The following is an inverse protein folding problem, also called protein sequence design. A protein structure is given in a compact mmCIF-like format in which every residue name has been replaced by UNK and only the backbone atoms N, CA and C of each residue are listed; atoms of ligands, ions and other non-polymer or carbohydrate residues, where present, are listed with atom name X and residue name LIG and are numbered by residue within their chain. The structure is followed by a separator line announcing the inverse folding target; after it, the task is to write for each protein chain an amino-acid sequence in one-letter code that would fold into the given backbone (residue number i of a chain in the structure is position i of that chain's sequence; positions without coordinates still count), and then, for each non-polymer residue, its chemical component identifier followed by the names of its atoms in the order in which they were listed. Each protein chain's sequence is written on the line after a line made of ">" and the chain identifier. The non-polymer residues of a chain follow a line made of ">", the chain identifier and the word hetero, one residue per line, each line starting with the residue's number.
data_IF_828475093638
#
_entry.id   IF_828475093638
#
_cell.length_a   1.000
_cell.length_b   1.000
_cell.length_c   1.000
_cell.angle_alpha   90.00
_cell.angle_beta   90.00
_cell.angle_gamma   90.00
#
_symmetry.space_group_name_H-M   'P 1'
#
loop_
_entity.id
_entity.type
_entity.pdbx_description
1 polymer ?
#
# COMPACT_ATOMS: atom_id res chain seq x y z
N UNK A 1 12.95 5.03 2.83
CA UNK A 1 12.12 3.43 2.53
C UNK A 1 11.24 3.44 3.39
N UNK A 2 9.62 3.51 2.89
CA UNK A 2 8.51 3.32 3.66
C UNK A 2 8.41 1.86 4.11
N UNK A 3 9.10 1.19 5.72
CA UNK A 3 8.63 0.68 6.35
C UNK A 3 7.08 0.48 6.35
N UNK A 4 6.11 -0.10 5.26
CA UNK A 4 4.46 -0.39 5.56
C UNK A 4 4.64 -1.68 6.06
N UNK A 5 4.47 -1.95 7.37
CA UNK A 5 4.55 -3.26 8.06
C UNK A 5 4.68 -4.19 7.49
N UNK A 6 6.27 -4.61 7.45
CA UNK A 6 6.73 -6.17 7.50
C UNK A 6 6.09 -6.74 8.82
N UNK A 7 4.41 -7.48 8.33
CA UNK A 7 4.28 -8.13 9.02
C UNK A 7 5.70 -9.71 9.26
N UNK A 8 6.48 -9.29 10.05
CA UNK A 8 7.37 -10.30 10.57
C UNK A 8 6.57 -11.30 11.72
N UNK A 9 5.90 -11.82 10.60
CA UNK A 9 5.26 -13.32 11.39
C UNK A 9 6.46 -13.85 11.91
N UNK A 10 6.86 -14.21 12.90
CA UNK A 10 8.14 -14.53 13.04
C UNK A 10 7.64 -16.05 13.33
N UNK A 11 7.69 -16.61 12.24
CA UNK A 11 7.27 -18.04 12.05
C UNK A 11 7.77 -18.84 12.11
N UNK A 12 8.07 -19.10 13.25
CA UNK A 12 8.93 -20.20 14.57
C UNK A 12 7.84 -21.15 14.02
N UNK A 13 8.65 -22.58 13.19
CA UNK A 13 8.02 -23.89 12.80
C UNK A 13 7.27 -24.38 12.25
N UNK A 14 7.04 -22.98 10.86
CA UNK A 14 6.50 -23.47 9.26
C UNK A 14 7.99 -24.33 8.82
N UNK A 15 7.03 -25.06 8.36
CA UNK A 15 8.23 -25.84 6.91
C UNK A 15 8.50 -24.62 6.06
N UNK A 16 9.74 -24.84 5.41
CA UNK A 16 10.25 -23.78 4.12
C UNK A 16 8.70 -23.29 3.28
N UNK A 17 8.34 -24.52 2.91
CA UNK A 17 7.17 -24.60 1.55
C UNK A 17 5.85 -23.98 2.26
N UNK A 18 5.34 -23.85 3.08
CA UNK A 18 4.51 -23.33 3.72
C UNK A 18 4.89 -21.47 4.31
N UNK A 19 5.84 -21.58 4.41
CA UNK A 19 6.11 -19.97 4.46
C UNK A 19 6.35 -19.13 3.46
N UNK A 20 7.16 -19.94 2.07
CA UNK A 20 6.90 -19.19 1.31
C UNK A 20 5.64 -18.69 0.77
N UNK A 21 4.46 -19.94 0.63
CA UNK A 21 2.67 -19.67 0.64
C UNK A 21 2.23 -18.72 1.56
N UNK A 22 2.69 -18.73 2.77
CA UNK A 22 2.27 -17.64 3.57
C UNK A 22 2.81 -16.28 3.35
N UNK A 23 3.97 -16.31 2.61
CA UNK A 23 4.31 -14.95 1.98
C UNK A 23 3.83 -13.94 1.12
N UNK A 24 3.63 -15.74 -0.24
CA UNK A 24 3.01 -15.11 -1.17
C UNK A 24 1.38 -14.31 -0.98
N UNK A 25 0.66 -15.07 0.22
CA UNK A 25 -0.79 -14.75 -0.15
C UNK A 25 -0.39 -13.14 0.63
N UNK A 26 0.43 -13.07 1.59
CA UNK A 26 0.40 -11.83 2.63
C UNK A 26 1.01 -10.69 1.42
N UNK A 27 1.88 -10.73 0.82
CA UNK A 27 2.01 -9.96 -0.25
C UNK A 27 1.25 -9.93 -1.71
N UNK A 28 0.56 -10.73 -1.66
CA UNK A 28 -1.08 -10.73 -2.97
C UNK A 28 -1.70 -9.46 -1.54
N UNK A 29 -2.11 -9.95 -0.84
CA UNK A 29 -3.01 -9.69 0.27
C UNK A 29 -2.43 -7.75 0.36
N UNK A 30 -1.03 -7.61 0.56
CA UNK A 30 -0.91 -6.39 0.53
C UNK A 30 -1.04 -5.38 -0.25
N UNK A 31 -0.34 -6.06 -1.67
CA UNK A 31 -0.76 -5.42 -3.09
C UNK A 31 -2.23 -5.01 -3.26
N UNK A 32 -3.39 -5.82 -2.79
CA UNK A 32 -4.64 -5.52 -3.61
C UNK A 32 -4.84 -4.35 -2.05
N UNK A 33 -4.44 -4.38 -1.04
CA UNK A 33 -4.92 -3.04 -0.32
C UNK A 33 -4.38 -1.68 -0.69
N UNK A 34 -3.01 -2.06 -0.99
CA UNK A 34 -2.72 -1.19 -1.66
C UNK A 34 -3.29 -0.39 -2.96
N UNK A 35 -3.57 -0.94 -3.95
CA UNK A 35 -4.45 -0.77 -4.64
C UNK A 35 -5.45 -0.38 -4.55
N UNK A 36 -6.65 -0.82 -3.37
CA UNK A 36 -7.47 0.05 -3.08
C UNK A 36 -7.61 1.27 -2.38
N UNK A 37 -6.71 1.36 -1.59
CA UNK A 37 -6.27 3.00 -1.22
C UNK A 37 -5.34 3.52 -2.09
N UNK A 38 -4.82 3.45 -3.13
CA UNK A 38 -4.52 4.20 -4.29
C UNK A 38 -5.92 4.38 -5.16
N UNK A 39 -6.32 3.88 -5.44
CA UNK A 39 -7.81 3.96 -6.10
C UNK A 39 -8.80 5.03 -5.07
N UNK A 40 -8.88 5.02 -4.15
CA UNK A 40 -9.56 5.83 -3.28
C UNK A 40 -8.70 7.08 -3.23
N UNK A 41 -7.64 7.31 -2.97
CA UNK A 41 -7.13 8.78 -3.42
C UNK A 41 -7.22 9.12 -4.50
N UNK A 42 -7.14 8.59 -5.54
CA UNK A 42 -7.31 8.75 -7.32
C UNK A 42 -8.65 9.69 -7.13
N UNK A 43 -9.77 9.33 -6.04
CA UNK A 43 -11.12 9.88 -6.41
C UNK A 43 -11.33 11.22 -5.96
N UNK A 44 -9.76 11.63 -5.57
CA UNK A 44 -10.07 12.74 -5.21
C UNK A 44 -9.54 13.96 -5.59
N UNK A 45 -9.64 14.91 -6.45
CA UNK A 45 -8.99 15.76 -7.46
C UNK A 45 -7.80 16.13 -6.85
N UNK A 46 -7.93 16.69 -5.29
CA UNK A 46 -6.66 17.29 -4.82
C UNK A 46 -6.00 16.15 -3.46
N UNK A 47 -4.60 16.54 -3.07
CA UNK A 47 -4.18 16.27 -2.17
C UNK A 47 -5.04 16.55 -0.98
N UNK A 48 -5.46 17.47 -0.47
CA UNK A 48 -5.69 18.27 0.46
C UNK A 48 -7.27 17.43 1.16
N UNK A 49 -8.08 17.39 0.10
CA UNK A 49 -9.44 16.20 0.01
C UNK A 49 -9.38 15.04 0.09
N UNK A 50 -8.12 14.57 -0.34
CA UNK A 50 -7.82 12.71 -0.16
C UNK A 50 -7.05 12.85 1.38
N UNK A 51 -6.75 13.83 2.45
CA UNK A 51 -6.13 13.80 3.51
C UNK A 51 -7.49 13.88 4.43
N UNK A 52 -8.60 14.38 4.31
CA UNK A 52 -9.53 14.57 4.72
C UNK A 52 -10.55 13.48 4.39
N UNK A 53 -10.81 12.31 3.53
CA UNK A 53 -11.40 11.20 3.69
C UNK A 53 -10.18 9.68 4.20
N UNK A 54 -10.03 9.75 5.43
CA UNK A 54 -8.98 8.75 6.24
C UNK A 54 -9.77 6.95 6.70
N UNK A 55 -8.78 6.48 5.27
CA UNK A 55 -9.56 4.76 5.95
C UNK A 55 -9.48 4.36 7.02
N UNK A 56 -10.52 4.24 7.51
CA UNK A 56 -10.94 3.54 8.37
C UNK A 56 -9.66 2.32 9.24
N UNK A 57 -9.01 1.62 8.15
CA UNK A 57 -7.65 0.64 8.47
C UNK A 57 -6.51 1.33 8.49
N UNK A 58 -6.70 2.70 8.80
CA UNK A 58 -5.35 3.40 8.38
C UNK A 58 -5.40 4.74 10.33
N UNK A 59 -4.32 4.97 10.91
CA UNK A 59 -4.03 5.91 11.22
C UNK A 59 -3.80 6.88 10.24
N UNK A 60 -4.21 8.57 10.71
CA UNK A 60 -4.01 9.52 9.75
C UNK A 60 -2.37 9.85 9.31
N UNK A 61 -1.15 9.28 10.06
CA UNK A 61 -0.25 9.41 9.86
C UNK A 61 0.43 8.83 8.60
N UNK A 62 -0.24 7.31 8.86
CA UNK A 62 -0.17 6.75 7.60
C UNK A 62 -0.34 7.00 6.13
N UNK A 63 -1.97 7.80 6.29
CA UNK A 63 -2.51 7.97 5.14
C UNK A 63 -1.77 9.33 4.94
N UNK A 64 -1.47 10.19 5.33
CA UNK A 64 -0.89 11.32 5.14
C UNK A 64 0.56 10.78 4.67
N UNK A 65 1.50 10.18 4.82
CA UNK A 65 2.48 9.64 4.33
C UNK A 65 2.61 9.02 3.14
N UNK A 66 1.02 8.20 2.79
CA UNK A 66 0.78 7.32 1.52
C UNK A 66 0.49 8.32 0.47
N UNK A 67 -0.30 9.44 0.64
CA UNK A 67 -1.07 10.49 -0.07
C UNK A 67 0.27 11.42 -0.70
N UNK A 68 1.15 12.01 0.18
CA UNK A 68 2.29 12.62 0.20
C UNK A 68 3.24 11.75 -0.93
N UNK A 69 3.31 10.40 -0.43
CA UNK A 69 4.27 9.41 -1.56
C UNK A 69 3.42 9.16 -3.36
N UNK A 70 2.07 9.18 -3.40
CA UNK A 70 1.27 9.24 -4.42
C UNK A 70 1.33 10.90 -4.91
N UNK A 71 1.55 11.44 -4.49
CA UNK A 71 1.61 13.47 -5.24
C UNK A 71 2.58 13.36 -5.59
N UNK A 72 3.88 12.26 -5.56
CA UNK A 72 5.53 12.77 -5.36
C UNK A 72 5.25 12.62 -7.24
N UNK A 73 5.65 13.33 -7.95
CA UNK A 73 5.49 13.32 -9.51
C UNK A 73 6.29 12.05 -10.30
N UNK A 74 7.24 11.65 -9.59
CA UNK A 74 8.48 10.47 -9.72
C UNK A 74 7.95 9.15 -9.51
N UNK A 75 6.63 9.41 -8.63
CA UNK A 75 5.73 7.86 -8.53
C UNK A 75 4.43 7.99 -9.43
N UNK A 76 3.73 9.28 -9.55
CA UNK A 76 3.11 9.28 -10.53
C UNK A 76 3.21 8.58 -11.67
N UNK A 77 4.64 9.21 -12.52
CA UNK A 77 5.26 8.43 -13.71
C UNK A 77 5.20 7.47 -13.66
N UNK A 78 5.74 6.55 -12.68
CA UNK A 78 5.81 5.32 -12.88
C UNK A 78 4.49 4.08 -12.04
N UNK A 79 3.42 4.99 -11.85
CA UNK A 79 2.00 4.46 -11.74
C UNK A 79 1.17 4.39 -13.64
N UNK A 80 1.42 5.44 -13.90
CA UNK A 80 1.10 5.53 -15.37
C UNK A 80 1.42 4.30 -16.26
N UNK A 81 2.93 4.22 -16.12
CA UNK A 81 3.39 2.96 -17.10
C UNK A 81 3.30 1.53 -16.35
N UNK A 82 2.78 1.33 -14.88
CA UNK A 82 2.29 0.14 -14.62
C UNK A 82 1.04 -0.13 -14.95
N UNK A 83 0.02 0.90 -15.31
CA UNK A 83 -1.25 0.66 -15.71
C UNK A 83 -1.67 0.05 -17.31
N UNK A 84 -0.35 0.08 -18.08
CA UNK A 84 -0.48 -0.10 -19.39
C UNK A 84 -0.31 -1.30 -19.62
N UNK A 85 0.67 -2.51 -19.10
CA UNK A 85 1.07 -3.48 -19.23
C UNK A 85 0.48 -4.55 -17.99
#
# INVERSE_FOLDING_TARGET
>A
MFCFVTLKLDIVGLDREKKDMVLDLLKNRTRNQRYKLHQRFLKHPTKEEALLDVPSELNEENWESLCAYWSDPKVQVKFIINIVY
#
